data_IF_142397839813
#
_entry.id   IF_142397839813
#
_cell.length_a   1.000
_cell.length_b   1.000
_cell.length_c   1.000
_cell.angle_alpha   90.00
_cell.angle_beta   90.00
_cell.angle_gamma   90.00
#
_symmetry.space_group_name_H-M   'P 1'
#
loop_
_entity.id
_entity.type
_entity.pdbx_description
1 polymer ?
#
# COMPACT_ATOMS: atom_id res chain seq x y z
N UNK A 1 18.82 3.04 5.02
CA UNK A 1 17.99 2.97 3.56
C UNK A 1 16.59 3.11 3.83
N UNK A 2 16.22 4.36 3.09
CA UNK A 2 14.66 4.30 2.81
C UNK A 2 14.55 3.64 2.02
N UNK A 3 13.61 1.92 2.14
CA UNK A 3 13.69 1.31 0.97
C UNK A 3 12.40 2.68 -0.24
N UNK A 4 13.10 2.42 -1.58
CA UNK A 4 12.86 3.67 -2.66
C UNK A 4 11.54 2.64 -3.20
N UNK A 5 10.52 3.21 -3.21
CA UNK A 5 8.75 2.79 -3.63
C UNK A 5 9.05 2.84 -5.17
N UNK A 6 9.32 1.69 -5.56
CA UNK A 6 10.06 1.04 -6.97
C UNK A 6 8.63 1.72 -7.73
N UNK A 7 7.00 1.11 -6.97
CA UNK A 7 6.13 1.64 -7.91
C UNK A 7 6.00 3.11 -8.56
N UNK A 8 6.08 3.65 -7.65
CA UNK A 8 6.17 5.15 -7.98
C UNK A 8 7.51 6.05 -8.57
N UNK A 9 8.56 5.04 -8.59
CA UNK A 9 9.30 5.51 -9.27
C UNK A 9 9.13 5.37 -11.28
N UNK A 10 8.48 4.77 -11.66
CA UNK A 10 7.95 3.48 -12.56
C UNK A 10 6.42 4.37 -12.95
N UNK A 11 5.99 5.07 -12.30
CA UNK A 11 4.71 5.70 -12.36
C UNK A 11 4.69 7.21 -12.81
N UNK A 12 3.87 7.40 -13.50
CA UNK A 12 3.45 8.85 -13.97
C UNK A 12 3.40 9.73 -13.09
N UNK A 13 4.33 10.93 -13.45
CA UNK A 13 4.47 12.40 -11.81
C UNK A 13 2.82 12.45 -11.40
N UNK A 14 2.28 12.73 -12.76
CA UNK A 14 0.73 13.34 -12.77
C UNK A 14 -0.20 12.29 -11.80
N UNK A 15 0.06 10.55 -11.97
CA UNK A 15 -0.20 10.30 -10.73
C UNK A 15 -0.05 10.03 -9.78
N UNK A 16 1.25 10.41 -9.06
CA UNK A 16 1.84 10.33 -7.79
C UNK A 16 1.72 11.51 -7.42
N UNK A 17 1.50 12.96 -8.08
CA UNK A 17 1.00 14.07 -7.50
C UNK A 17 -0.58 14.33 -7.36
N UNK A 18 -1.51 13.30 -7.81
CA UNK A 18 -2.74 13.57 -7.81
C UNK A 18 -3.39 12.89 -6.24
N UNK A 19 -2.12 11.66 -6.01
CA UNK A 19 -2.34 10.43 -4.76
C UNK A 19 -1.89 11.69 -3.91
N UNK A 20 -0.69 11.96 -3.60
CA UNK A 20 -0.38 13.22 -2.95
C UNK A 20 -1.18 14.38 -2.38
N UNK A 21 -1.58 15.39 -3.54
CA UNK A 21 -2.58 16.10 -3.40
C UNK A 21 -3.59 15.63 -2.45
N UNK A 22 -4.29 14.35 -2.66
CA UNK A 22 -5.43 13.64 -2.07
C UNK A 22 -5.18 13.35 -0.80
N UNK A 23 -3.77 12.98 -0.12
CA UNK A 23 -3.50 12.37 1.14
C UNK A 23 -3.50 13.71 1.71
N UNK A 24 -2.36 14.32 1.23
CA UNK A 24 -2.36 15.98 1.96
C UNK A 24 -3.71 16.83 2.24
N UNK A 25 -4.78 16.67 1.60
CA UNK A 25 -6.00 17.19 1.89
C UNK A 25 -7.09 16.18 2.98
N UNK A 26 -6.51 15.29 2.84
CA UNK A 26 -7.22 14.31 4.02
C UNK A 26 -6.48 14.87 5.53
N UNK A 27 -5.39 14.38 5.26
CA UNK A 27 -4.57 14.55 6.74
C UNK A 27 -4.62 16.64 7.27
N UNK A 28 -4.83 17.58 6.48
CA UNK A 28 -4.85 18.61 6.68
C UNK A 28 -6.49 18.81 7.77
N UNK A 29 -7.60 18.12 6.83
CA UNK A 29 -9.01 18.00 7.15
C UNK A 29 -8.97 16.90 8.67
N UNK A 30 -7.99 16.03 8.77
CA UNK A 30 -8.20 14.94 9.66
C UNK A 30 -7.34 16.39 10.91
N UNK A 31 -6.86 17.25 10.76
CA UNK A 31 -6.05 18.07 12.16
C UNK A 31 -7.53 18.93 12.90
N UNK A 32 -8.51 18.71 12.65
CA UNK A 32 -9.46 19.69 13.07
C UNK A 32 -10.80 18.41 13.20
N UNK A 33 -10.61 17.18 13.56
CA UNK A 33 -11.42 16.28 13.56
C UNK A 33 -11.33 15.26 14.80
N UNK A 34 -12.05 15.17 15.72
CA UNK A 34 -11.99 14.24 16.92
C UNK A 34 -11.19 13.18 16.23
N UNK A 35 -10.07 12.73 18.09
CA UNK A 35 -9.52 11.57 17.81
C UNK A 35 -10.05 9.90 17.86
N UNK A 36 -11.31 9.71 17.53
CA UNK A 36 -12.23 8.61 17.31
C UNK A 36 -12.52 8.70 16.08
N UNK A 37 -12.66 10.04 15.66
CA UNK A 37 -12.69 10.03 13.95
C UNK A 37 -11.97 9.89 12.64
N UNK A 38 -10.24 10.03 13.84
CA UNK A 38 -9.52 10.23 13.49
C UNK A 38 -9.10 8.29 13.51
N UNK A 39 -9.13 7.90 14.65
CA UNK A 39 -9.45 6.47 14.88
C UNK A 39 -9.66 5.13 13.65
N UNK A 40 -11.24 5.80 13.33
CA UNK A 40 -12.09 5.48 12.42
C UNK A 40 -11.48 5.48 10.65
N UNK A 41 -10.62 6.43 10.82
CA UNK A 41 -9.73 6.52 9.18
C UNK A 41 -8.79 5.66 9.48
N UNK A 42 -7.56 5.27 10.15
CA UNK A 42 -6.86 4.30 10.23
C UNK A 42 -7.29 3.35 10.25
N UNK A 43 -8.31 2.73 10.97
CA UNK A 43 -9.23 1.15 10.56
C UNK A 43 -9.27 1.08 8.76
N UNK A 44 -10.07 2.26 8.19
CA UNK A 44 -9.82 2.17 6.91
C UNK A 44 -8.62 1.66 5.85
N UNK A 45 -7.46 2.56 6.53
CA UNK A 45 -6.62 2.26 5.50
C UNK A 45 -5.71 1.11 6.08
N UNK A 46 -6.16 0.83 7.32
CA UNK A 46 -5.56 -0.62 7.55
C UNK A 46 -5.95 -1.92 6.45
N UNK A 47 -7.18 -1.35 5.95
CA UNK A 47 -8.56 -2.69 5.08
C UNK A 47 -8.09 -2.17 3.60
N UNK A 48 -7.75 -1.18 3.44
CA UNK A 48 -7.14 -0.66 2.36
C UNK A 48 -6.02 -1.58 1.44
N UNK A 49 -6.54 -1.96 -0.16
CA UNK A 49 -5.90 -2.66 -0.77
C UNK A 49 -4.70 -1.61 -1.11
N UNK A 50 -3.52 -2.02 -0.92
CA UNK A 50 -2.41 -1.96 -1.97
C UNK A 50 -1.87 -2.13 -3.32
N UNK A 51 -1.10 -1.58 -3.59
CA UNK A 51 -0.51 -2.09 -5.34
C UNK A 51 -0.48 -3.52 -5.61
N UNK A 52 0.56 -3.84 -4.47
CA UNK A 52 1.04 -4.96 -4.04
C UNK A 52 -0.18 -5.74 -4.53
N UNK A 53 -1.24 -6.26 -3.21
CA UNK A 53 -1.86 -7.11 -2.79
C UNK A 53 -3.01 -6.90 -4.59
N UNK A 54 -3.44 -5.60 -4.79
CA UNK A 54 -4.34 -5.83 -6.15
C UNK A 54 -3.51 -6.64 -7.14
N UNK A 55 -2.16 -6.58 -7.16
CA UNK A 55 -1.90 -6.99 -8.44
C UNK A 55 -1.52 -8.88 -8.46
N UNK A 56 -1.41 -8.98 -6.95
CA UNK A 56 -0.79 -10.51 -6.78
C UNK A 56 -2.27 -11.12 -6.41
N UNK A 57 -3.16 -10.76 -6.26
CA UNK A 57 -4.49 -11.41 -6.36
C UNK A 57 -4.77 -11.22 -7.70
N UNK A 58 -4.84 -10.29 -8.52
CA UNK A 58 -5.90 -10.54 -9.56
C UNK A 58 -4.52 -11.26 -10.49
N UNK A 59 -3.22 -11.41 -10.92
CA UNK A 59 -2.13 -12.16 -11.19
C UNK A 59 -2.23 -13.42 -11.05
N UNK A 60 -2.35 -14.12 -9.67
CA UNK A 60 -3.11 -15.33 -9.16
C UNK A 60 -4.06 -16.03 -9.36
N UNK A 61 -4.96 -15.13 -9.67
CA UNK A 61 -6.51 -15.86 -10.19
C UNK A 61 -6.56 -16.07 -11.33
N UNK A 62 -6.03 -15.32 -12.11
CA UNK A 62 -5.66 -15.23 -13.38
C UNK A 62 -4.93 -16.80 -14.23
N UNK A 63 -3.82 -16.77 -13.12
CA UNK A 63 -2.57 -17.95 -13.40
C UNK A 63 -3.74 -19.17 -13.16
N UNK A 64 -4.33 -19.12 -11.78
CA UNK A 64 -5.17 -20.13 -11.40
C UNK A 64 -5.96 -20.80 -12.32
N UNK A 65 -7.03 -19.66 -13.02
CA UNK A 65 -8.58 -19.98 -13.49
C UNK A 65 -7.39 -20.47 -15.07
N UNK A 66 -6.36 -20.07 -15.24
CA UNK A 66 -5.36 -20.60 -16.89
C UNK A 66 -5.25 -21.77 -16.98
N UNK A 67 -4.89 -22.09 -15.48
CA UNK A 67 -4.16 -23.55 -15.37
C UNK A 67 -5.45 -24.51 -15.35
N UNK A 68 -6.76 -24.30 -14.79
CA UNK A 68 -7.85 -25.04 -14.45
C UNK A 68 -8.28 -25.22 -15.47
N UNK A 69 -8.66 -24.13 -16.41
CA UNK A 69 -9.33 -24.26 -18.32
C UNK A 69 -8.06 -24.96 -18.54
N UNK A 70 -6.99 -24.87 -18.18
CA UNK A 70 -5.82 -25.79 -19.14
C UNK A 70 -6.02 -26.84 -19.27
N UNK A 71 -6.46 -27.55 -17.82
CA UNK A 71 -6.18 -29.39 -17.65
C UNK A 71 -7.72 -29.43 -17.77
N UNK A 72 -8.97 -28.84 -17.60
CA UNK A 72 -9.82 -29.06 -17.61
C UNK A 72 -11.12 -29.08 -18.83
N UNK A 73 -10.70 -28.40 -19.73
CA UNK A 73 -11.39 -27.32 -21.34
C UNK A 73 -10.17 -27.61 -22.23
N UNK A 74 -8.67 -26.85 -22.31
CA UNK A 74 -8.41 -26.94 -24.04
C UNK A 74 -6.77 -26.29 -23.31
N UNK A 75 -5.60 -26.99 -23.76
CA UNK A 75 -4.36 -27.32 -23.00
C UNK A 75 -4.07 -25.78 -23.88
N UNK A 76 -4.41 -25.20 -24.71
CA UNK A 76 -4.02 -23.89 -24.94
C UNK A 76 -4.54 -23.12 -24.29
N UNK A 77 -5.18 -22.80 -22.77
CA UNK A 77 -5.19 -21.88 -22.26
C UNK A 77 -4.09 -21.83 -21.13
N UNK A 78 -2.95 -22.89 -20.94
CA UNK A 78 -1.93 -22.74 -20.09
C UNK A 78 -1.03 -21.08 -20.80
N UNK A 79 -1.55 -20.62 -22.03
CA UNK A 79 -0.81 -19.65 -22.67
C UNK A 79 -1.00 -18.18 -21.31
N UNK A 80 -2.25 -18.33 -20.56
CA UNK A 80 -2.30 -17.17 -19.67
C UNK A 80 -1.57 -17.49 -18.53
N UNK A 81 -1.42 -18.47 -17.73
CA UNK A 81 -0.10 -18.25 -16.89
C UNK A 81 0.99 -17.81 -16.98
N UNK A 82 1.57 -18.75 -18.07
CA UNK A 82 2.63 -18.45 -19.25
C UNK A 82 3.01 -17.21 -19.03
N UNK A 83 1.78 -15.81 -19.79
CA UNK A 83 2.14 -14.54 -19.77
C UNK A 83 2.10 -14.01 -18.54
N UNK A 84 1.21 -14.15 -17.35
CA UNK A 84 0.83 -13.94 -16.43
C UNK A 84 2.26 -13.37 -15.25
N UNK A 85 2.97 -14.74 -15.24
CA UNK A 85 4.22 -15.09 -13.97
C UNK A 85 4.93 -14.60 -14.40
N UNK A 86 5.43 -14.51 -15.75
CA UNK A 86 6.67 -13.72 -15.61
C UNK A 86 6.45 -11.99 -15.28
N UNK A 87 5.32 -11.52 -15.54
CA UNK A 87 5.28 -9.62 -15.81
C UNK A 87 4.87 -10.06 -13.85
N UNK A 88 3.85 -10.77 -13.47
CA UNK A 88 4.41 -10.61 -11.68
C UNK A 88 6.07 -10.69 -11.63
N UNK A 89 6.49 -11.54 -11.92
CA UNK A 89 8.40 -11.66 -11.36
C UNK A 89 8.88 -10.69 -11.45
N UNK A 90 8.40 -9.84 -12.94
CA UNK A 90 9.24 -8.94 -13.21
C UNK A 90 8.47 -7.62 -12.50
N UNK A 91 7.32 -7.53 -11.84
CA UNK A 91 6.72 -6.43 -11.06
C UNK A 91 7.43 -6.86 -9.79
N UNK A 92 7.64 -7.74 -9.16
CA UNK A 92 8.37 -8.61 -7.80
C UNK A 92 9.67 -7.92 -7.99
N UNK A 93 10.73 -7.68 -9.32
CA UNK A 93 11.78 -7.40 -9.21
C UNK A 93 12.37 -5.88 -9.18
N UNK A 94 11.22 -5.40 -9.87
CA UNK A 94 11.37 -3.83 -11.02
C UNK A 94 10.03 -3.07 -10.21
N UNK A 95 9.73 -3.25 -9.31
CA UNK A 95 8.22 -2.50 -8.96
C UNK A 95 7.22 -2.24 -10.42
N UNK A 96 7.35 -2.09 -11.86
CA UNK A 96 7.06 -2.20 -12.74
C UNK A 96 6.09 -3.83 -13.52
N UNK A 97 4.97 -4.02 -14.03
CA UNK A 97 4.28 -4.67 -14.93
C UNK A 97 3.23 -3.52 -15.67
N UNK A 98 2.55 -3.92 -16.84
CA UNK A 98 1.63 -3.35 -17.89
C UNK A 98 0.48 -2.74 -17.04
N UNK A 99 -0.53 -3.75 -16.15
CA UNK A 99 -1.28 -3.35 -15.67
C UNK A 99 -0.98 -2.22 -14.49
N UNK A 100 -0.04 -2.06 -13.72
CA UNK A 100 -0.08 -1.01 -12.95
C UNK A 100 -0.05 0.61 -13.59
N UNK A 101 0.17 0.95 -14.55
CA UNK A 101 -0.53 2.33 -14.97
C UNK A 101 -2.00 2.20 -14.82
N UNK A 102 -2.17 1.56 -15.14
CA UNK A 102 -4.24 1.05 -15.00
C UNK A 102 -4.63 1.18 -13.67
N UNK A 103 -4.05 0.27 -12.59
CA UNK A 103 -4.40 0.86 -11.36
C UNK A 103 -3.96 2.36 -10.51
N UNK A 104 -2.89 2.45 -11.35
CA UNK A 104 -2.76 4.08 -10.33
C UNK A 104 -3.65 5.03 -11.14
N UNK A 105 -3.65 5.02 -12.34
CA UNK A 105 -5.22 5.75 -12.60
C UNK A 105 -6.30 6.04 -12.03
N UNK A 106 -6.64 4.68 -11.37
CA UNK A 106 -7.47 4.53 -10.15
C UNK A 106 -7.35 4.78 -9.02
N UNK A 107 -6.24 5.42 -9.02
CA UNK A 107 -5.94 5.84 -7.50
C UNK A 107 -5.42 4.38 -6.37
N UNK A 108 -4.92 3.78 -6.79
CA UNK A 108 -4.26 2.56 -6.70
C UNK A 108 -2.99 2.81 -5.74
N UNK A 109 -2.98 2.80 -4.70
CA UNK A 109 -2.06 3.37 -3.38
C UNK A 109 -0.94 2.57 -2.78
N UNK A 110 0.75 3.00 -3.40
CA UNK A 110 1.19 1.60 -2.96
C UNK A 110 1.47 1.96 -0.93
N UNK A 111 1.57 0.61 -0.42
CA UNK A 111 1.84 0.26 0.71
C UNK A 111 3.08 1.38 1.84
N UNK A 112 3.88 2.05 0.95
CA UNK A 112 4.22 3.47 1.69
C UNK A 112 3.74 4.38 1.41
N UNK A 113 2.85 4.85 0.43
CA UNK A 113 1.63 6.14 0.60
C UNK A 113 0.55 5.77 1.52
N UNK A 114 0.17 4.63 1.96
CA UNK A 114 -0.94 4.53 2.78
C UNK A 114 -0.03 4.64 3.96
N UNK A 115 1.05 3.90 4.24
CA UNK A 115 1.82 4.34 5.43
C UNK A 115 2.02 5.52 5.98
N UNK A 116 2.32 6.47 4.83
CA UNK A 116 2.61 8.20 5.33
C UNK A 116 1.35 8.13 5.81
N UNK A 117 0.33 8.16 5.43
CA UNK A 117 -1.03 8.79 5.87
C UNK A 117 -1.60 8.44 7.53
N UNK A 118 -1.02 7.10 7.29
CA UNK A 118 -1.30 6.12 8.74
C UNK A 118 -0.61 7.03 10.07
N UNK A 119 0.64 6.86 9.41
CA UNK A 119 1.81 7.99 9.97
C UNK A 119 1.39 9.28 10.63
N UNK A 120 1.29 10.30 9.61
CA UNK A 120 0.69 11.16 9.74
C UNK A 120 -0.51 11.76 10.90
N UNK A 121 -1.77 10.52 10.56
CA UNK A 121 -2.80 10.60 11.21
C UNK A 121 -2.43 10.01 12.71
N UNK A 122 -1.33 9.10 13.25
CA UNK A 122 -1.00 8.65 14.55
C UNK A 122 -0.43 10.06 15.56
N UNK A 123 0.58 10.53 14.64
CA UNK A 123 0.68 12.09 14.85
C UNK A 123 -0.50 12.88 15.12
N UNK A 124 -0.96 13.43 14.65
CA UNK A 124 -2.52 14.06 14.77
C UNK A 124 -3.74 13.30 16.08
N UNK A 125 -3.32 12.40 16.19
CA UNK A 125 -3.97 11.66 17.17
C UNK A 125 -2.89 11.49 18.76
N UNK A 126 -1.95 11.71 18.39
CA UNK A 126 -0.94 11.92 19.73
C UNK A 126 -0.46 10.76 20.18
N UNK A 127 -0.34 9.63 19.30
CA UNK A 127 0.08 8.24 19.77
C UNK A 127 1.67 8.55 20.03
N UNK A 128 2.39 9.36 19.41
CA UNK A 128 4.18 9.76 19.67
C UNK A 128 4.38 10.49 21.12
N UNK A 129 3.51 11.23 21.63
CA UNK A 129 3.50 11.75 22.67
C UNK A 129 4.00 11.19 23.84
N UNK A 130 4.13 10.03 24.36
CA UNK A 130 4.41 9.61 25.25
C UNK A 130 5.85 9.27 25.18
N UNK A 131 6.29 8.82 23.56
CA UNK A 131 7.62 8.79 23.14
C UNK A 131 8.55 9.86 23.90
N UNK A 132 8.16 10.92 23.54
CA UNK A 132 9.34 12.25 23.98
C UNK A 132 9.31 12.39 25.23
N UNK A 133 8.53 12.00 26.05
CA UNK A 133 8.36 11.82 27.96
C UNK A 133 9.23 11.25 28.41
N UNK A 134 9.95 9.89 27.77
CA UNK A 134 10.54 8.94 28.02
C UNK A 134 12.04 9.15 28.42
N UNK A 135 12.29 9.63 29.41
CA UNK A 135 13.97 9.78 29.60
C UNK A 135 14.99 8.53 29.51
N UNK A 136 14.41 7.01 30.24
CA UNK A 136 14.79 6.02 30.01
C UNK A 136 15.07 5.50 28.61
N UNK A 137 16.00 5.39 27.68
CA UNK A 137 16.13 4.36 26.70
C UNK A 137 15.41 3.11 26.10
N UNK A 138 15.25 2.60 27.18
CA UNK A 138 14.24 0.92 27.18
C UNK A 138 12.65 1.31 27.23
N UNK A 139 12.74 2.01 27.70
CA UNK A 139 10.97 3.00 28.39
C UNK A 139 10.84 3.41 26.66
N UNK A 140 11.37 4.30 26.46
CA UNK A 140 11.34 5.51 25.35
C UNK A 140 11.11 4.04 24.15
N UNK A 141 12.32 3.30 23.47
CA UNK A 141 12.02 2.55 22.95
C UNK A 141 11.00 1.48 22.81
N UNK A 142 10.11 1.05 24.18
CA UNK A 142 8.99 0.25 24.14
C UNK A 142 7.67 1.15 24.29
N UNK A 143 7.81 2.27 24.16
CA UNK A 143 6.70 3.69 24.00
C UNK A 143 6.25 3.74 22.51
N UNK A 144 7.94 3.84 21.63
CA UNK A 144 7.62 4.28 20.51
C UNK A 144 7.41 2.48 19.70
N UNK A 145 7.76 1.68 20.13
CA UNK A 145 7.32 0.27 19.45
C UNK A 145 5.62 0.13 19.95
N UNK A 146 4.85 0.81 20.81
CA UNK A 146 3.50 0.30 21.22
C UNK A 146 3.01 1.85 20.02
N UNK A 147 3.46 2.92 19.67
CA UNK A 147 2.97 3.54 19.30
C UNK A 147 3.19 3.72 17.73
N UNK A 148 4.19 2.66 17.27
CA UNK A 148 3.99 1.74 16.12
C UNK A 148 3.01 0.88 15.60
N UNK A 149 2.29 0.25 16.72
CA UNK A 149 1.37 -1.30 16.75
C UNK A 149 0.32 -0.65 16.78
N UNK A 150 -0.43 0.57 17.01
CA UNK A 150 -1.83 0.94 17.29
C UNK A 150 -2.04 1.25 16.28
#
# INVERSE_FOLDING_TARGET
>A
MLQEDRVREHSSAKFNERIDRATQRRVLRAGGESKPAISRRLEQLDSEWDMERVLETNASALALGGVLLGLFVNRKFFIIPCFVLPFLLQHALQGWCPPVPMFRSRRVRTRKEIDTEKFALKALRGDFEKVDGQADPSQRARAAWQAANT
#
